data_IF_223719083258
#
_entry.id   IF_223719083258
#
_cell.length_a   1.000
_cell.length_b   1.000
_cell.length_c   1.000
_cell.angle_alpha   90.00
_cell.angle_beta   90.00
_cell.angle_gamma   90.00
#
_symmetry.space_group_name_H-M   'P 1'
#
loop_
_entity.id
_entity.type
_entity.pdbx_description
1 polymer ?
2 non-polymer ?
3 non-polymer ?
4 non-polymer ?
5 non-polymer ?
6 water ?
#
# COMPACT_ATOMS: atom_id res chain seq x y z
N UNK A 1 10.10 -7.70 26.13
CA UNK A 1 10.17 -6.23 26.37
C UNK A 1 9.03 -5.75 27.26
N UNK A 3 5.72 -3.74 28.21
CA UNK A 3 4.48 -3.47 27.49
C UNK A 3 4.47 -1.99 27.06
N UNK A 4 3.83 -1.73 25.93
CA UNK A 4 3.75 -0.39 25.34
C UNK A 4 2.41 -0.09 24.75
N UNK A 5 2.10 1.19 24.66
CA UNK A 5 0.84 1.68 24.16
C UNK A 5 1.01 2.34 22.81
N UNK A 6 0.12 2.03 21.87
CA UNK A 6 0.18 2.63 20.53
C UNK A 6 -0.26 4.09 20.57
N UNK A 7 0.52 4.97 19.95
CA UNK A 7 0.18 6.37 19.88
C UNK A 7 -0.40 6.73 18.51
N UNK A 8 0.42 6.53 17.47
CA UNK A 8 0.05 6.84 16.08
C UNK A 8 0.56 5.75 15.18
N UNK A 9 -0.17 5.50 14.10
CA UNK A 9 0.17 4.49 13.09
C UNK A 9 0.18 5.22 11.74
N UNK A 10 1.31 5.18 11.03
CA UNK A 10 1.51 5.84 9.75
C UNK A 10 1.69 4.75 8.70
N UNK A 12 2.01 3.40 4.52
CA UNK A 12 2.54 3.76 3.22
C UNK A 12 2.74 2.57 2.31
N UNK A 14 5.10 1.13 -1.15
CA UNK A 14 6.35 1.25 -1.88
C UNK A 14 6.38 0.20 -2.99
N UNK A 15 7.01 0.57 -4.09
CA UNK A 15 7.01 -0.27 -5.26
C UNK A 15 8.37 -0.45 -5.89
N UNK A 16 8.71 -1.70 -6.16
CA UNK A 16 9.92 -2.09 -6.90
C UNK A 16 9.41 -2.38 -8.31
N UNK A 17 9.57 -1.45 -9.24
CA UNK A 17 9.04 -1.64 -10.59
C UNK A 17 9.86 -2.59 -11.46
N UNK A 18 11.13 -2.78 -11.14
CA UNK A 18 11.97 -3.66 -11.98
C UNK A 18 11.89 -5.14 -11.65
N UNK A 19 11.57 -5.46 -10.41
CA UNK A 19 11.45 -6.85 -9.96
C UNK A 19 12.71 -7.32 -9.24
N UNK A 20 12.54 -8.41 -8.51
CA UNK A 20 13.61 -9.04 -7.75
C UNK A 20 14.11 -8.28 -6.52
N UNK A 21 13.51 -7.13 -6.16
CA UNK A 21 14.00 -6.39 -4.98
C UNK A 21 12.91 -5.99 -3.97
N UNK A 22 12.36 -6.98 -3.25
CA UNK A 22 11.39 -6.64 -2.21
C UNK A 22 11.96 -5.67 -1.17
N UNK A 23 13.27 -5.69 -0.92
CA UNK A 23 13.85 -4.74 0.00
C UNK A 23 13.57 -3.28 -0.44
N UNK A 24 13.68 -3.00 -1.72
CA UNK A 24 13.44 -1.68 -2.30
C UNK A 24 11.98 -1.28 -2.08
N UNK A 25 11.08 -2.19 -2.39
CA UNK A 25 9.65 -1.92 -2.18
C UNK A 25 9.39 -1.61 -0.69
N UNK A 26 9.97 -2.42 0.20
CA UNK A 26 9.79 -2.23 1.62
C UNK A 26 10.37 -0.90 2.13
N UNK A 27 11.58 -0.57 1.69
CA UNK A 27 12.23 0.67 2.08
C UNK A 27 11.40 1.87 1.64
N UNK A 28 10.93 1.82 0.39
CA UNK A 28 10.11 2.91 -0.16
C UNK A 28 8.78 3.01 0.58
N UNK A 29 8.22 1.87 1.01
CA UNK A 29 6.97 1.87 1.77
C UNK A 29 7.13 2.59 3.12
N UNK A 30 8.20 2.31 3.85
CA UNK A 30 8.49 2.97 5.12
C UNK A 30 8.69 4.49 4.88
N UNK A 31 9.46 4.83 3.85
CA UNK A 31 9.68 6.25 3.53
C UNK A 31 8.34 6.95 3.26
N UNK A 32 7.51 6.34 2.42
CA UNK A 32 6.15 6.87 2.03
C UNK A 32 5.28 7.01 3.25
N UNK A 33 5.41 6.08 4.20
CA UNK A 33 4.56 6.10 5.37
C UNK A 33 4.77 7.33 6.26
N UNK A 34 6.03 7.75 6.36
CA UNK A 34 6.37 8.82 7.26
C UNK A 34 6.68 10.18 6.61
N UNK A 35 6.87 10.21 5.30
CA UNK A 35 7.33 11.42 4.64
C UNK A 35 6.44 12.62 4.74
N UNK A 36 5.15 12.38 4.84
CA UNK A 36 4.17 13.47 4.84
C UNK A 36 3.68 13.85 6.19
N UNK A 37 4.33 13.36 7.24
CA UNK A 37 3.98 13.72 8.61
C UNK A 37 5.20 14.23 9.36
N UNK A 38 4.97 15.10 10.32
CA UNK A 38 6.03 15.63 11.20
C UNK A 38 5.53 15.45 12.64
N UNK A 39 6.46 15.18 13.55
CA UNK A 39 6.15 14.90 14.97
C UNK A 39 6.87 15.89 15.89
N UNK A 40 6.52 17.18 15.80
CA UNK A 40 7.25 18.15 16.61
C UNK A 40 7.17 17.98 18.12
N UNK A 41 6.01 17.55 18.61
CA UNK A 41 5.83 17.48 20.05
C UNK A 41 5.32 16.22 20.70
N UNK A 42 4.79 15.28 19.97
CA UNK A 42 4.15 14.15 20.68
C UNK A 42 5.07 13.46 21.71
N UNK A 43 6.32 13.29 21.31
CA UNK A 43 7.35 12.67 22.16
C UNK A 43 7.50 13.43 23.47
N UNK A 44 7.58 14.77 23.41
CA UNK A 44 7.57 15.53 24.66
C UNK A 44 6.37 15.27 25.52
N UNK A 45 5.19 15.47 24.94
CA UNK A 45 3.97 15.32 25.73
C UNK A 45 3.91 13.95 26.40
N UNK A 46 4.50 12.94 25.75
CA UNK A 46 4.55 11.56 26.26
C UNK A 46 5.60 11.34 27.37
N UNK A 47 6.54 12.28 27.53
CA UNK A 47 7.53 12.28 28.61
C UNK A 47 8.96 11.92 28.26
N UNK A 48 9.29 11.90 26.98
CA UNK A 48 10.64 11.56 26.54
C UNK A 48 11.47 12.84 26.46
N UNK A 49 12.78 12.67 26.63
CA UNK A 49 13.74 13.76 26.58
C UNK A 49 14.20 14.04 25.16
N UNK A 50 13.97 13.10 24.24
CA UNK A 50 14.41 13.26 22.86
C UNK A 50 13.62 12.31 21.96
N UNK A 51 13.33 12.70 20.70
CA UNK A 51 12.61 11.81 19.80
C UNK A 51 13.30 10.46 19.56
N UNK A 52 14.61 10.41 19.74
CA UNK A 52 15.37 9.16 19.54
C UNK A 52 15.02 8.10 20.60
N UNK A 53 14.32 8.50 21.65
CA UNK A 53 13.88 7.58 22.67
C UNK A 53 12.54 6.91 22.31
N UNK A 55 9.75 4.54 20.73
CA UNK A 55 9.70 3.16 20.30
C UNK A 55 8.98 3.20 18.96
N UNK A 56 9.63 2.68 17.93
CA UNK A 56 9.04 2.64 16.60
C UNK A 56 9.03 1.21 16.09
N UNK A 57 7.83 0.68 15.84
CA UNK A 57 7.69 -0.67 15.32
C UNK A 57 7.22 -0.56 13.86
N UNK A 58 7.86 -1.32 12.99
CA UNK A 58 7.54 -1.33 11.58
C UNK A 58 7.01 -2.69 11.20
N UNK A 59 5.83 -2.71 10.54
CA UNK A 59 5.22 -3.94 10.05
C UNK A 59 5.16 -3.81 8.52
N UNK A 60 5.86 -4.71 7.82
CA UNK A 60 5.86 -4.74 6.36
C UNK A 60 5.25 -6.01 5.79
N UNK A 61 4.42 -5.86 4.76
CA UNK A 61 3.85 -6.99 4.02
C UNK A 61 4.28 -6.78 2.57
N UNK A 62 4.85 -7.82 1.97
CA UNK A 62 5.38 -7.72 0.62
C UNK A 62 5.57 -9.12 0.05
N UNK A 63 5.58 -9.27 -1.28
CA UNK A 63 5.92 -10.59 -1.84
C UNK A 63 7.40 -10.91 -1.51
N UNK A 64 7.69 -12.20 -1.35
CA UNK A 64 9.04 -12.69 -1.06
C UNK A 64 9.60 -12.02 0.19
N UNK A 65 8.85 -12.07 1.31
CA UNK A 65 9.29 -11.36 2.51
C UNK A 65 10.65 -11.84 3.02
N UNK A 66 10.96 -13.10 2.78
CA UNK A 66 12.24 -13.68 3.17
C UNK A 66 13.47 -13.04 2.51
N UNK A 67 13.25 -12.26 1.45
CA UNK A 67 14.31 -11.57 0.72
C UNK A 67 14.53 -10.14 1.20
N UNK A 68 13.74 -9.67 2.18
CA UNK A 68 13.90 -8.30 2.68
C UNK A 68 15.09 -8.19 3.63
N UNK A 69 15.96 -7.24 3.32
CA UNK A 69 17.15 -6.94 4.14
C UNK A 69 16.73 -5.94 5.23
N UNK A 70 16.59 -6.45 6.45
CA UNK A 70 16.06 -5.66 7.56
C UNK A 70 16.77 -4.39 7.89
N UNK A 71 18.09 -4.44 7.92
CA UNK A 71 18.90 -3.29 8.31
C UNK A 71 18.72 -2.10 7.36
N UNK A 72 18.61 -2.39 6.08
CA UNK A 72 18.40 -1.35 5.09
C UNK A 72 17.01 -0.71 5.24
N UNK A 73 16.01 -1.50 5.55
CA UNK A 73 14.65 -0.97 5.74
C UNK A 73 14.60 -0.09 6.99
N UNK A 74 15.15 -0.56 8.10
CA UNK A 74 15.10 0.23 9.33
C UNK A 74 15.90 1.52 9.27
N UNK A 75 16.94 1.55 8.44
CA UNK A 75 17.74 2.76 8.28
C UNK A 75 16.92 3.89 7.64
N UNK A 76 15.78 3.61 7.04
CA UNK A 76 14.92 4.69 6.51
C UNK A 76 14.41 5.56 7.67
N UNK A 77 14.19 4.96 8.85
CA UNK A 77 13.72 5.74 9.98
C UNK A 77 14.85 6.60 10.50
N UNK A 78 14.59 7.90 10.70
CA UNK A 78 15.60 8.83 11.14
C UNK A 78 16.08 8.73 12.59
N UNK A 79 15.34 8.05 13.45
CA UNK A 79 15.69 7.94 14.85
C UNK A 79 14.77 6.92 15.47
N UNK A 80 15.02 6.66 16.74
CA UNK A 80 14.18 5.79 17.55
C UNK A 80 14.74 4.41 17.86
N UNK A 81 14.01 3.70 18.70
CA UNK A 81 14.31 2.32 19.13
C UNK A 81 13.41 1.51 18.21
N UNK A 82 14.05 0.91 17.21
CA UNK A 82 13.35 0.34 16.05
C UNK A 82 13.27 -1.16 15.95
N UNK A 83 12.12 -1.66 15.51
CA UNK A 83 11.97 -3.07 15.25
C UNK A 83 11.21 -3.24 13.94
N UNK A 84 11.42 -4.38 13.30
CA UNK A 84 10.75 -4.72 12.05
C UNK A 84 10.19 -6.15 12.04
N UNK A 85 9.00 -6.28 11.46
CA UNK A 85 8.46 -7.59 11.13
C UNK A 85 8.18 -7.54 9.61
N UNK A 86 8.39 -8.65 8.93
CA UNK A 86 8.10 -8.78 7.52
C UNK A 86 7.24 -10.02 7.35
N UNK A 87 6.17 -9.90 6.57
CA UNK A 87 5.25 -10.98 6.31
C UNK A 87 4.82 -10.97 4.86
N UNK A 88 4.28 -12.09 4.38
CA UNK A 88 3.79 -12.19 3.00
C UNK A 88 2.49 -11.39 2.86
N UNK A 89 2.42 -10.60 1.79
CA UNK A 89 1.29 -9.72 1.53
C UNK A 89 1.68 -8.77 0.42
N UNK A 90 1.10 -7.58 0.47
CA UNK A 90 1.35 -6.65 -0.61
C UNK A 90 0.73 -7.19 -1.90
N UNK A 92 1.85 -8.58 -6.24
CA UNK A 92 2.73 -8.71 -7.41
C UNK A 92 1.90 -8.30 -8.65
N UNK A 93 2.44 -7.39 -9.47
CA UNK A 93 1.82 -7.05 -10.73
C UNK A 93 2.67 -7.81 -11.78
N UNK A 94 2.04 -8.75 -12.49
CA UNK A 94 2.68 -9.53 -13.55
C UNK A 94 2.67 -8.80 -14.87
N UNK A 95 3.78 -8.83 -15.58
CA UNK A 95 3.83 -8.19 -16.88
C UNK A 95 5.18 -8.43 -17.49
N UNK A 96 5.21 -8.66 -18.80
CA UNK A 96 6.46 -8.93 -19.50
C UNK A 96 7.50 -7.82 -19.30
N UNK A 97 8.70 -8.23 -18.92
CA UNK A 97 9.80 -7.31 -18.72
C UNK A 97 10.03 -6.45 -19.98
N UNK A 98 10.22 -5.15 -19.74
CA UNK A 98 10.48 -4.15 -20.78
C UNK A 98 11.97 -3.82 -20.68
N UNK A 99 12.82 -4.33 -21.60
CA UNK A 99 14.24 -4.03 -21.51
C UNK A 99 14.59 -2.54 -21.50
N UNK A 100 13.87 -1.75 -22.28
CA UNK A 100 14.13 -0.32 -22.35
C UNK A 100 13.90 0.39 -21.02
N UNK A 101 13.07 -0.20 -20.15
CA UNK A 101 12.80 0.38 -18.83
C UNK A 101 13.65 -0.27 -17.74
N UNK A 102 14.63 -1.07 -18.12
CA UNK A 102 15.53 -1.74 -17.19
C UNK A 102 14.89 -2.74 -16.23
N UNK A 103 13.82 -3.39 -16.68
CA UNK A 103 13.19 -4.43 -15.88
C UNK A 103 14.14 -5.63 -15.76
N UNK A 104 14.11 -6.24 -14.60
CA UNK A 104 14.91 -7.43 -14.30
C UNK A 104 14.11 -8.71 -14.56
N UNK A 105 12.79 -8.69 -14.30
CA UNK A 105 11.97 -9.86 -14.55
C UNK A 105 10.55 -9.40 -14.87
N UNK A 106 9.59 -10.33 -14.86
CA UNK A 106 8.20 -10.01 -15.22
C UNK A 106 7.32 -9.61 -14.05
N UNK A 107 7.93 -9.08 -12.98
CA UNK A 107 7.14 -8.70 -11.84
C UNK A 107 7.45 -7.33 -11.25
N UNK A 109 6.83 -5.46 -7.67
CA UNK A 109 6.53 -5.83 -6.29
C UNK A 109 6.06 -4.63 -5.50
N UNK A 110 4.93 -4.80 -4.81
CA UNK A 110 4.33 -3.75 -4.02
C UNK A 110 4.30 -4.14 -2.55
N UNK A 111 4.91 -3.31 -1.70
CA UNK A 111 4.94 -3.48 -0.27
C UNK A 111 4.07 -2.44 0.43
N UNK A 112 3.60 -2.86 1.59
CA UNK A 112 2.87 -2.00 2.52
C UNK A 112 3.70 -1.92 3.80
N UNK A 113 3.78 -0.73 4.40
CA UNK A 113 4.41 -0.55 5.69
C UNK A 113 3.46 0.20 6.63
N UNK A 114 3.39 -0.27 7.87
CA UNK A 114 2.72 0.40 8.97
C UNK A 114 3.82 0.71 9.98
N UNK A 115 4.03 2.01 10.25
CA UNK A 115 5.02 2.50 11.19
C UNK A 115 4.24 2.98 12.40
N UNK A 116 4.45 2.31 13.54
CA UNK A 116 3.73 2.64 14.75
C UNK A 116 4.67 3.25 15.79
N UNK A 117 4.28 4.40 16.34
CA UNK A 117 5.03 5.04 17.41
C UNK A 117 4.31 4.63 18.70
N UNK A 118 5.08 4.10 19.64
CA UNK A 118 4.56 3.65 20.93
C UNK A 118 5.33 4.26 22.09
N UNK A 119 4.70 4.21 23.26
CA UNK A 119 5.31 4.68 24.50
C UNK A 119 5.21 3.53 25.50
N UNK A 120 6.25 3.35 26.31
CA UNK A 120 6.18 2.28 27.31
C UNK A 120 5.14 2.65 28.35
N UNK A 121 4.41 1.64 28.82
CA UNK A 121 3.44 1.83 29.88
C UNK A 121 4.14 1.83 31.24
N UNK B 1 -5.03 -16.20 -21.25
CA UNK B 1 -5.96 -15.21 -21.87
C UNK B 1 -5.43 -14.46 -23.07
N UNK B 3 -3.74 -11.54 -25.33
CA UNK B 3 -2.51 -10.74 -25.25
C UNK B 3 -2.82 -9.34 -25.77
N UNK B 4 -2.86 -8.35 -24.88
CA UNK B 4 -3.09 -6.94 -25.25
C UNK B 4 -1.94 -6.11 -24.71
N UNK B 5 -1.64 -5.02 -25.39
CA UNK B 5 -0.54 -4.15 -25.00
C UNK B 5 -0.92 -3.25 -23.82
N UNK B 6 -0.07 -3.22 -22.81
CA UNK B 6 -0.29 -2.37 -21.64
C UNK B 6 0.26 -0.99 -21.93
N UNK B 7 -0.54 0.05 -21.69
CA UNK B 7 -0.07 1.41 -21.91
C UNK B 7 0.47 2.07 -20.63
N UNK B 8 -0.41 2.16 -19.64
CA UNK B 8 -0.04 2.77 -18.35
C UNK B 8 -0.66 1.95 -17.22
N UNK B 9 0.05 1.93 -16.08
CA UNK B 9 -0.37 1.20 -14.89
C UNK B 9 -0.30 2.23 -13.76
N UNK B 10 -1.41 2.45 -13.08
CA UNK B 10 -1.54 3.40 -11.96
C UNK B 10 -1.77 2.59 -10.70
N UNK B 12 -2.16 2.32 -6.33
CA UNK B 12 -2.60 3.02 -5.14
C UNK B 12 -2.89 2.11 -3.96
N UNK B 14 -5.34 1.85 -0.28
CA UNK B 14 -6.54 2.32 0.42
C UNK B 14 -6.66 1.56 1.74
N UNK B 15 -7.28 2.21 2.72
CA UNK B 15 -7.34 1.68 4.06
C UNK B 15 -8.73 1.80 4.70
N UNK B 16 -9.18 0.69 5.28
CA UNK B 16 -10.38 0.59 6.10
C UNK B 16 -9.83 0.58 7.54
N UNK B 17 -9.95 1.70 8.25
CA UNK B 17 -9.41 1.79 9.58
C UNK B 17 -10.25 1.13 10.65
N UNK B 18 -11.52 0.91 10.37
CA UNK B 18 -12.42 0.40 11.40
C UNK B 18 -12.59 -1.10 11.44
N UNK B 19 -12.26 -1.76 10.33
CA UNK B 19 -12.32 -3.19 10.18
C UNK B 19 -13.62 -3.66 9.57
N UNK B 20 -13.57 -4.86 9.04
CA UNK B 20 -14.74 -5.55 8.42
C UNK B 20 -15.23 -4.97 7.10
N UNK B 21 -14.52 -4.00 6.52
CA UNK B 21 -14.93 -3.40 5.26
C UNK B 21 -13.85 -3.40 4.18
N UNK B 22 -13.47 -4.59 3.69
CA UNK B 22 -12.48 -4.66 2.61
C UNK B 22 -12.94 -3.87 1.38
N UNK B 23 -14.26 -3.77 1.15
CA UNK B 23 -14.73 -3.01 -0.01
C UNK B 23 -14.25 -1.56 0.04
N UNK B 24 -14.33 -0.94 1.22
CA UNK B 24 -13.90 0.44 1.45
C UNK B 24 -12.40 0.60 1.19
N UNK B 25 -11.61 -0.34 1.72
CA UNK B 25 -10.18 -0.27 1.48
C UNK B 25 -9.92 -0.34 -0.04
N UNK B 26 -10.61 -1.27 -0.72
CA UNK B 26 -10.42 -1.46 -2.16
C UNK B 26 -10.84 -0.26 -3.00
N UNK B 27 -11.99 0.32 -2.66
CA UNK B 27 -12.47 1.50 -3.35
C UNK B 27 -11.51 2.67 -3.19
N UNK B 28 -11.03 2.86 -1.96
CA UNK B 28 -10.07 3.93 -1.66
C UNK B 28 -8.74 3.69 -2.39
N UNK B 29 -8.36 2.42 -2.55
CA UNK B 29 -7.11 2.12 -3.28
C UNK B 29 -7.23 2.50 -4.76
N UNK B 30 -8.35 2.18 -5.40
CA UNK B 30 -8.54 2.54 -6.79
C UNK B 30 -8.53 4.09 -6.90
N UNK B 31 -9.22 4.77 -5.99
CA UNK B 31 -9.23 6.25 -6.00
C UNK B 31 -7.80 6.81 -5.87
N UNK B 32 -7.05 6.29 -4.90
CA UNK B 32 -5.65 6.73 -4.65
C UNK B 32 -4.80 6.48 -5.89
N UNK B 33 -5.08 5.40 -6.63
CA UNK B 33 -4.32 5.07 -7.80
C UNK B 33 -4.46 6.08 -8.94
N UNK B 34 -5.67 6.61 -9.09
CA UNK B 34 -5.97 7.47 -10.23
C UNK B 34 -6.13 8.97 -9.96
N UNK B 35 -6.35 9.32 -8.69
CA UNK B 35 -6.68 10.71 -8.34
C UNK B 35 -5.67 11.76 -8.67
N UNK B 36 -4.39 11.38 -8.67
CA UNK B 36 -3.32 12.31 -8.92
C UNK B 36 -2.73 12.30 -10.32
N UNK B 37 -3.44 11.64 -11.24
CA UNK B 37 -3.03 11.62 -12.64
C UNK B 37 -4.23 12.09 -13.48
N UNK B 38 -3.92 12.64 -14.65
CA UNK B 38 -4.92 13.03 -15.65
C UNK B 38 -4.45 12.40 -16.99
N UNK B 39 -5.40 11.95 -17.81
CA UNK B 39 -5.13 11.30 -19.08
C UNK B 39 -5.82 12.07 -20.21
N UNK B 40 -5.44 13.34 -20.42
CA UNK B 40 -6.12 14.14 -21.45
C UNK B 40 -6.07 13.59 -22.89
N UNK B 41 -4.96 12.96 -23.27
CA UNK B 41 -4.80 12.46 -24.64
C UNK B 41 -4.59 10.98 -24.87
N UNK B 42 -4.64 10.15 -23.82
CA UNK B 42 -4.46 8.68 -23.97
C UNK B 42 -5.50 8.01 -24.85
N UNK B 43 -6.76 8.38 -24.64
CA UNK B 43 -7.84 7.83 -25.44
C UNK B 43 -7.65 8.15 -26.92
N UNK B 44 -7.19 9.36 -27.24
CA UNK B 44 -6.97 9.78 -28.64
C UNK B 44 -5.80 9.07 -29.30
N UNK B 45 -4.66 8.95 -28.60
CA UNK B 45 -3.50 8.25 -29.18
C UNK B 45 -3.75 6.75 -29.33
N UNK B 46 -4.69 6.22 -28.54
CA UNK B 46 -5.08 4.82 -28.61
C UNK B 46 -6.05 4.60 -29.79
N UNK B 47 -6.46 5.68 -30.46
CA UNK B 47 -7.38 5.59 -31.60
C UNK B 47 -8.84 5.41 -31.22
N UNK B 48 -9.21 5.78 -29.99
CA UNK B 48 -10.59 5.64 -29.51
C UNK B 48 -11.38 6.91 -29.77
N UNK B 49 -12.70 6.75 -29.94
CA UNK B 49 -13.59 7.87 -30.19
C UNK B 49 -14.02 8.59 -28.91
N UNK B 50 -13.82 7.96 -27.74
CA UNK B 50 -14.22 8.56 -26.47
C UNK B 50 -13.50 7.82 -25.33
N UNK B 51 -13.16 8.51 -24.21
CA UNK B 51 -12.52 7.83 -23.08
C UNK B 51 -13.29 6.62 -22.55
N UNK B 52 -14.61 6.61 -22.74
CA UNK B 52 -15.45 5.50 -22.29
C UNK B 52 -15.16 4.19 -23.01
N UNK B 53 -14.42 4.26 -24.13
CA UNK B 53 -14.06 3.09 -24.89
C UNK B 53 -12.75 2.46 -24.39
N UNK B 55 -10.04 0.31 -22.53
CA UNK B 55 -10.04 -0.99 -21.88
C UNK B 55 -9.25 -0.81 -20.58
N UNK B 56 -9.91 -1.03 -19.44
CA UNK B 56 -9.27 -0.86 -18.12
C UNK B 56 -9.41 -2.11 -17.26
N UNK B 57 -8.26 -2.65 -16.85
CA UNK B 57 -8.18 -3.84 -16.02
C UNK B 57 -7.67 -3.43 -14.65
N UNK B 58 -8.42 -3.79 -13.60
CA UNK B 58 -8.07 -3.46 -12.24
C UNK B 58 -7.74 -4.73 -11.47
N UNK B 59 -6.59 -4.72 -10.77
CA UNK B 59 -6.17 -5.81 -9.92
C UNK B 59 -6.09 -5.27 -8.50
N UNK B 60 -6.84 -5.87 -7.57
CA UNK B 60 -6.85 -5.51 -6.16
C UNK B 60 -6.43 -6.64 -5.27
N UNK B 61 -5.53 -6.35 -4.33
CA UNK B 61 -5.12 -7.32 -3.31
C UNK B 61 -5.55 -6.71 -1.96
N UNK B 62 -6.28 -7.47 -1.16
CA UNK B 62 -6.85 -6.98 0.09
C UNK B 62 -7.19 -8.17 0.98
N UNK B 63 -7.20 -8.00 2.30
CA UNK B 63 -7.67 -9.09 3.14
C UNK B 63 -9.18 -9.31 2.91
N UNK B 64 -9.60 -10.54 3.05
CA UNK B 64 -11.02 -10.93 2.85
C UNK B 64 -11.57 -10.54 1.47
N UNK B 65 -10.89 -10.96 0.40
CA UNK B 65 -11.31 -10.54 -0.92
C UNK B 65 -12.72 -10.96 -1.32
N UNK B 66 -13.17 -12.09 -0.77
CA UNK B 66 -14.51 -12.59 -1.04
C UNK B 66 -15.62 -11.62 -0.62
N UNK B 67 -15.32 -10.75 0.35
CA UNK B 67 -16.28 -9.78 0.85
C UNK B 67 -16.32 -8.48 0.08
N UNK B 68 -15.43 -8.31 -0.89
CA UNK B 68 -15.42 -7.09 -1.68
C UNK B 68 -16.61 -6.97 -2.67
N UNK B 69 -17.35 -5.86 -2.57
CA UNK B 69 -18.47 -5.53 -3.48
C UNK B 69 -17.81 -4.92 -4.71
N UNK B 70 -17.67 -5.75 -5.72
CA UNK B 70 -16.87 -5.39 -6.90
C UNK B 70 -17.34 -4.24 -7.76
N UNK B 71 -18.64 -4.17 -8.04
CA UNK B 71 -19.16 -3.07 -8.84
C UNK B 71 -18.97 -1.72 -8.12
N UNK B 72 -19.09 -1.74 -6.79
CA UNK B 72 -18.87 -0.53 -6.00
C UNK B 72 -17.42 -0.04 -6.19
N UNK B 73 -16.47 -0.96 -6.21
CA UNK B 73 -15.08 -0.60 -6.43
C UNK B 73 -14.87 -0.04 -7.84
N UNK B 74 -15.45 -0.71 -8.83
CA UNK B 74 -15.30 -0.26 -10.22
C UNK B 74 -15.97 1.08 -10.49
N UNK B 75 -16.96 1.44 -9.70
CA UNK B 75 -17.68 2.71 -9.85
C UNK B 75 -16.78 3.92 -9.57
N UNK B 76 -15.66 3.72 -8.91
CA UNK B 76 -14.71 4.81 -8.64
C UNK B 76 -14.13 5.35 -9.96
N UNK B 77 -14.00 4.48 -10.96
CA UNK B 77 -13.46 4.85 -12.26
C UNK B 77 -14.54 5.57 -13.05
N UNK B 78 -14.29 6.83 -13.49
CA UNK B 78 -15.32 7.53 -14.24
C UNK B 78 -15.60 6.97 -15.64
N UNK B 79 -14.58 6.44 -16.32
CA UNK B 79 -14.77 5.93 -17.68
C UNK B 79 -14.10 4.60 -17.98
N UNK B 80 -14.61 3.93 -19.01
CA UNK B 80 -14.02 2.70 -19.52
C UNK B 80 -14.80 1.41 -19.54
N UNK B 81 -14.24 0.44 -20.27
CA UNK B 81 -14.75 -0.94 -20.37
C UNK B 81 -13.87 -1.58 -19.29
N UNK B 82 -14.47 -1.80 -18.14
CA UNK B 82 -13.73 -2.19 -16.96
C UNK B 82 -13.93 -3.57 -16.41
N UNK B 83 -12.86 -4.13 -15.87
CA UNK B 83 -12.94 -5.42 -15.20
C UNK B 83 -12.06 -5.36 -13.96
N UNK B 84 -12.46 -6.13 -12.97
CA UNK B 84 -11.77 -6.21 -11.71
C UNK B 84 -11.49 -7.64 -11.28
N UNK B 85 -10.27 -7.90 -10.79
CA UNK B 85 -9.92 -9.18 -10.25
C UNK B 85 -9.42 -8.92 -8.83
N UNK B 86 -9.99 -9.61 -7.85
CA UNK B 86 -9.66 -9.44 -6.45
C UNK B 86 -8.95 -10.68 -5.91
N UNK B 87 -7.86 -10.46 -5.15
CA UNK B 87 -7.09 -11.54 -4.57
C UNK B 87 -6.75 -11.20 -3.13
N UNK B 88 -6.37 -12.23 -2.37
CA UNK B 88 -5.96 -12.06 -0.98
C UNK B 88 -4.57 -11.40 -1.01
N UNK B 89 -4.36 -10.40 -0.17
CA UNK B 89 -3.10 -9.70 -0.14
C UNK B 89 -3.26 -8.40 0.62
N UNK B 90 -2.45 -7.42 0.28
CA UNK B 90 -2.46 -6.17 1.01
C UNK B 90 -1.93 -6.44 2.41
N UNK B 92 -3.15 -6.76 6.91
CA UNK B 92 -3.98 -6.57 8.07
C UNK B 92 -3.09 -5.99 9.19
N UNK B 93 -3.48 -4.86 9.76
CA UNK B 93 -2.80 -4.27 10.91
C UNK B 93 -3.69 -4.63 12.10
N UNK B 94 -3.19 -5.43 13.04
CA UNK B 94 -3.98 -5.82 14.21
C UNK B 94 -3.67 -4.92 15.39
N UNK B 95 -4.69 -4.64 16.19
CA UNK B 95 -4.54 -3.86 17.39
C UNK B 95 -5.89 -3.70 18.06
N UNK B 96 -5.86 -3.53 19.38
CA UNK B 96 -7.06 -3.36 20.19
C UNK B 96 -8.03 -2.34 19.56
N UNK B 97 -9.28 -2.75 19.42
CA UNK B 97 -10.32 -1.87 18.88
C UNK B 97 -10.48 -0.65 19.80
N UNK B 98 -10.59 0.53 19.19
CA UNK B 98 -10.75 1.80 19.90
C UNK B 98 -12.23 2.23 19.75
N UNK B 99 -13.04 2.00 20.80
CA UNK B 99 -14.45 2.36 20.67
C UNK B 99 -14.69 3.84 20.39
N UNK B 100 -13.83 4.68 20.95
CA UNK B 100 -13.96 6.12 20.75
C UNK B 100 -13.75 6.58 19.31
N UNK B 101 -13.12 5.73 18.49
CA UNK B 101 -12.88 6.02 17.08
C UNK B 101 -13.84 5.22 16.19
N UNK B 102 -14.88 4.62 16.78
CA UNK B 102 -15.87 3.83 16.03
C UNK B 102 -15.33 2.61 15.33
N UNK B 103 -14.36 1.96 15.95
CA UNK B 103 -13.85 0.74 15.39
C UNK B 103 -14.89 -0.35 15.47
N UNK B 104 -14.91 -1.20 14.44
CA UNK B 104 -15.81 -2.35 14.37
C UNK B 104 -15.14 -3.58 15.01
N UNK B 105 -13.83 -3.74 14.78
CA UNK B 105 -13.08 -4.84 15.35
C UNK B 105 -11.61 -4.42 15.53
N UNK B 106 -10.75 -5.41 15.77
CA UNK B 106 -9.35 -5.17 16.06
C UNK B 106 -8.43 -5.19 14.83
N UNK B 107 -8.99 -4.92 13.65
CA UNK B 107 -8.20 -4.90 12.43
C UNK B 107 -8.39 -3.65 11.61
N UNK B 109 -7.69 -2.83 7.60
CA UNK B 109 -7.47 -3.52 6.34
C UNK B 109 -6.88 -2.61 5.28
N UNK B 110 -5.79 -3.06 4.66
CA UNK B 110 -5.11 -2.27 3.66
C UNK B 110 -5.13 -3.00 2.32
N UNK B 111 -5.65 -2.30 1.31
CA UNK B 111 -5.73 -2.78 -0.05
C UNK B 111 -4.77 -2.07 -0.98
N UNK B 112 -4.35 -2.82 -1.99
CA UNK B 112 -3.54 -2.32 -3.08
C UNK B 112 -4.36 -2.45 -4.37
N UNK B 113 -4.31 -1.44 -5.23
CA UNK B 113 -4.95 -1.49 -6.54
C UNK B 113 -3.92 -1.12 -7.62
N UNK B 114 -3.98 -1.86 -8.73
CA UNK B 114 -3.25 -1.52 -9.95
C UNK B 114 -4.32 -1.36 -11.05
N UNK B 115 -4.35 -0.20 -11.67
CA UNK B 115 -5.28 0.14 -12.73
C UNK B 115 -4.49 0.21 -14.01
N UNK B 116 -4.78 -0.69 -14.95
CA UNK B 116 -4.06 -0.76 -16.21
C UNK B 116 -4.93 -0.38 -17.39
N UNK B 117 -4.40 0.52 -18.23
CA UNK B 117 -5.06 0.89 -19.48
C UNK B 117 -4.42 0.02 -20.56
N UNK B 118 -5.25 -0.74 -21.29
CA UNK B 118 -4.72 -1.58 -22.37
C UNK B 118 -5.25 -1.13 -23.70
N UNK B 119 -4.57 -1.56 -24.77
CA UNK B 119 -4.97 -1.23 -26.14
C UNK B 119 -5.35 -2.52 -26.83
#
# INVERSE_FOLDING_TARGET
GXARKRLIIEXGXGIDQHGQEPTIAASRAVRNAIAHNALPGVWEVAGLSHPNEXIIEVQVAVPYPEQVREEEVLAVLPFGRKTLTVESGGXIVQGRAIPELNDKNDEXLIAIAAVTVLIENE
GXARKRLIIEXGXGIDQHGQEPTIAASRAVRNAIAHNALPGVWEVAGLSHPNEXIIEVQVAVPYPEQVREEEVLAVLPFGRKTLTVESGGXIVQGRAIPELNDKNDEXLIAIAAVTVLIENE
#
